data_IF_741021654623
#
_entry.id   IF_741021654623
#
_cell.length_a   1.000
_cell.length_b   1.000
_cell.length_c   1.000
_cell.angle_alpha   90.00
_cell.angle_beta   90.00
_cell.angle_gamma   90.00
#
_symmetry.space_group_name_H-M   'P 1'
#
loop_
_entity.id
_entity.type
_entity.pdbx_description
1 polymer ?
#
# COMPACT_ATOMS: atom_id res chain seq x y z
N UNK A 1 -4.53 1.91 15.54
CA UNK A 1 -5.12 2.83 16.43
C UNK A 1 -4.50 4.19 15.92
N UNK A 2 -5.14 4.62 14.29
CA UNK A 2 -4.63 5.82 13.89
C UNK A 2 -5.14 6.83 14.54
N UNK A 3 -5.18 7.65 15.70
CA UNK A 3 -5.54 9.04 16.37
C UNK A 3 -5.19 9.94 17.21
N UNK A 4 -4.39 11.12 17.71
CA UNK A 4 -4.37 12.28 17.99
C UNK A 4 -5.11 13.50 17.41
N UNK A 5 -5.04 13.20 16.02
CA UNK A 5 -5.55 14.23 15.25
C UNK A 5 -6.15 14.37 14.30
N UNK A 6 -7.41 13.69 14.46
CA UNK A 6 -8.56 13.78 13.22
C UNK A 6 -8.46 13.24 12.00
N UNK A 7 -7.64 12.69 11.16
CA UNK A 7 -7.89 11.74 10.35
C UNK A 7 -8.72 10.88 10.24
N UNK A 8 -9.91 11.01 8.47
CA UNK A 8 -10.46 9.82 8.77
C UNK A 8 -10.38 8.39 7.49
N UNK A 9 -9.19 9.05 6.96
CA UNK A 9 -8.64 8.25 6.01
C UNK A 9 -6.80 8.26 5.85
N UNK A 10 -6.72 6.88 5.04
CA UNK A 10 -5.40 7.31 4.59
C UNK A 10 -5.61 6.82 3.11
N UNK A 11 -4.88 7.91 2.49
CA UNK A 11 -4.65 7.37 0.75
C UNK A 11 -3.18 6.93 1.18
N UNK A 12 -2.89 5.79 -0.33
CA UNK A 12 -1.52 5.39 -0.06
C UNK A 12 -0.97 5.54 -2.01
N UNK A 13 0.03 6.20 -2.04
CA UNK A 13 1.01 5.63 -3.57
C UNK A 13 0.92 4.78 -3.75
N UNK A 14 0.66 4.59 -5.37
CA UNK A 14 1.16 3.15 -5.94
C UNK A 14 2.14 2.15 -5.00
N UNK A 15 1.67 1.16 -4.66
CA UNK A 15 2.66 -0.29 -4.10
C UNK A 15 2.57 -1.15 -4.94
N UNK A 16 2.41 -1.42 -6.10
CA UNK A 16 1.61 -2.52 -7.39
C UNK A 16 3.29 -3.03 -7.84
N UNK A 17 3.27 -4.15 -8.16
CA UNK A 17 4.60 -4.66 -9.26
C UNK A 17 4.75 -3.38 -9.99
N UNK A 18 6.17 -2.86 -9.80
CA UNK A 18 6.61 -1.89 -11.14
C UNK A 18 7.89 -1.87 -11.38
N UNK A 19 8.16 -1.70 -12.90
CA UNK A 19 10.03 -1.58 -13.32
C UNK A 19 10.28 -0.20 -12.62
N UNK A 20 9.58 0.45 -11.94
CA UNK A 20 9.93 1.45 -11.09
C UNK A 20 10.47 2.82 -12.11
N UNK A 21 10.06 3.06 -13.35
CA UNK A 21 10.52 4.14 -14.03
C UNK A 21 9.81 5.26 -13.72
N UNK A 22 8.87 5.21 -13.00
CA UNK A 22 7.84 5.85 -12.88
C UNK A 22 7.70 5.97 -11.30
N UNK A 23 8.57 5.70 -10.77
CA UNK A 23 8.09 5.12 -9.64
C UNK A 23 7.19 4.57 -8.80
N UNK A 24 6.71 3.65 -9.41
CA UNK A 24 5.53 2.82 -8.62
C UNK A 24 4.63 2.92 -9.88
N UNK A 25 3.87 4.28 -10.66
CA UNK A 25 2.92 4.26 -10.77
C UNK A 25 3.13 3.71 -12.82
N UNK A 26 4.12 3.72 -13.21
CA UNK A 26 4.25 1.81 -14.04
C UNK A 26 3.84 0.89 -13.96
N UNK A 27 2.75 0.54 -13.46
CA UNK A 27 2.07 -0.59 -13.03
C UNK A 27 2.25 -1.68 -14.32
N UNK A 28 3.41 -3.27 -13.60
CA UNK A 28 3.38 -3.81 -14.24
C UNK A 28 2.26 -5.04 -14.10
N UNK A 29 2.42 -5.17 -12.74
CA UNK A 29 1.28 -6.30 -12.61
C UNK A 29 -0.03 -5.28 -11.62
N UNK A 30 -0.87 -4.83 -11.68
CA UNK A 30 -2.59 -4.57 -10.97
C UNK A 30 -2.71 -5.69 -9.72
N UNK A 31 -2.37 -6.99 -9.66
CA UNK A 31 -3.07 -7.68 -8.39
C UNK A 31 -1.83 -8.00 -7.48
N UNK A 32 -0.39 -8.11 -7.94
CA UNK A 32 0.58 -8.15 -7.26
C UNK A 32 1.04 -6.97 -6.48
N UNK A 33 1.63 -7.45 -5.06
CA UNK A 33 2.44 -6.09 -4.24
C UNK A 33 4.09 -5.81 -5.47
N UNK A 34 4.44 -4.84 -5.26
CA UNK A 34 5.95 -5.00 -5.64
C UNK A 34 7.09 -5.81 -4.18
N UNK A 35 7.68 -6.66 -4.36
CA UNK A 35 8.87 -7.09 -3.21
C UNK A 35 9.28 -5.98 -2.11
N UNK A 36 9.83 -4.81 -3.06
CA UNK A 36 10.14 -3.93 -2.35
C UNK A 36 9.11 -3.16 -1.60
N UNK A 37 8.37 -2.84 -1.57
CA UNK A 37 7.01 -2.81 -0.40
C UNK A 37 6.50 -3.77 0.83
N UNK A 38 6.65 -5.15 -0.18
CA UNK A 38 5.92 -6.43 0.95
C UNK A 38 5.61 -6.94 0.34
N UNK A 39 4.53 -8.17 0.94
CA UNK A 39 3.57 -8.92 0.26
C UNK A 39 2.47 -8.57 0.69
N UNK A 40 1.33 -10.23 -0.53
CA UNK A 40 -0.41 -9.69 -0.16
C UNK A 40 -0.42 -9.45 1.68
N UNK A 41 0.09 -10.55 2.07
CA UNK A 41 0.48 -10.70 3.63
C UNK A 41 0.00 -9.92 4.72
N UNK A 42 1.57 -8.43 4.42
CA UNK A 42 1.20 -7.46 4.97
C UNK A 42 0.38 -6.11 4.73
N UNK A 43 0.01 -6.49 3.27
CA UNK A 43 -0.99 -5.74 3.02
C UNK A 43 -2.24 -5.69 3.97
N UNK A 44 -2.52 -7.33 3.91
CA UNK A 44 -3.59 -8.03 5.17
C UNK A 44 -3.77 -6.78 6.27
N UNK A 45 -3.18 -7.19 6.62
CA UNK A 45 -2.05 -6.66 8.41
C UNK A 45 -2.71 -4.97 8.11
N UNK A 46 -2.04 -4.30 7.16
CA UNK A 46 -2.34 -2.74 7.08
C UNK A 46 -3.55 -2.33 7.13
N UNK A 47 -4.52 -2.76 6.34
CA UNK A 47 -5.95 -3.23 6.13
C UNK A 47 -6.75 -3.39 7.48
N UNK A 48 -6.56 -4.48 8.16
CA UNK A 48 -6.78 -4.86 9.31
C UNK A 48 -6.49 -3.88 10.43
N UNK A 49 -5.71 -3.47 10.71
CA UNK A 49 -4.78 -2.42 11.74
C UNK A 49 -5.21 -1.12 11.35
N UNK A 50 -5.88 -0.37 10.20
CA UNK A 50 -6.42 0.80 9.76
C UNK A 50 -7.88 0.79 10.24
N UNK A 51 -8.55 -0.71 10.64
CA UNK A 51 -9.79 -0.51 10.46
C UNK A 51 -10.10 -0.39 12.08
N UNK A 52 -8.97 -0.74 12.61
CA UNK A 52 -9.22 -1.14 14.69
C UNK A 52 -8.81 0.42 15.22
#
# INVERSE_FOLDING_TARGET
MWRPWGSDAVWISPFFTSPMKDFGYDVSDYCGIDPIFGTMEDFDWLVQSAHE
#
